data_IF_626460208329
#
_entry.id   IF_626460208329
#
_cell.length_a   1.000
_cell.length_b   1.000
_cell.length_c   1.000
_cell.angle_alpha   90.00
_cell.angle_beta   90.00
_cell.angle_gamma   90.00
#
_symmetry.space_group_name_H-M   'P 1'
#
loop_
_entity.id
_entity.type
_entity.pdbx_description
1 polymer ?
#
# COMPACT_ATOMS: atom_id res chain seq x y z
N UNK A 1 5.58 -5.80 1.99
CA UNK A 1 4.72 -4.99 0.93
C UNK A 1 4.89 -5.11 -0.33
N UNK A 2 6.04 -4.67 -0.46
CA UNK A 2 7.18 -4.25 -1.41
C UNK A 2 7.62 -5.71 -2.10
N UNK A 3 7.94 -6.87 -1.23
CA UNK A 3 8.50 -8.24 -1.58
C UNK A 3 6.97 -9.15 -2.08
N UNK A 4 5.91 -8.39 -1.72
CA UNK A 4 4.31 -8.84 -2.13
C UNK A 4 4.34 -8.08 -3.12
N UNK A 5 4.91 -7.22 -3.72
CA UNK A 5 4.28 -6.37 -5.17
C UNK A 5 5.40 -7.16 -6.13
N UNK A 6 6.42 -7.47 -5.45
CA UNK A 6 7.71 -7.95 -6.48
C UNK A 6 7.30 -9.61 -7.00
N UNK A 7 6.58 -10.38 -5.42
CA UNK A 7 5.76 -11.68 -6.47
C UNK A 7 4.71 -11.39 -7.59
N UNK A 8 4.19 -10.65 -7.60
CA UNK A 8 3.15 -10.81 -8.44
C UNK A 8 3.72 -9.71 -9.31
N UNK A 9 5.06 -9.37 -9.74
CA UNK A 9 5.29 -9.12 -10.74
C UNK A 9 5.50 -7.72 -11.26
N UNK A 10 5.07 -6.62 -10.38
CA UNK A 10 5.22 -5.26 -10.38
C UNK A 10 7.07 -5.22 -9.66
N UNK A 11 8.16 -4.91 -10.68
CA UNK A 11 9.27 -4.82 -10.34
C UNK A 11 10.08 -3.46 -9.43
N UNK A 12 9.29 -2.29 -9.64
CA UNK A 12 9.34 -1.11 -9.19
C UNK A 12 7.85 -0.47 -8.36
N UNK A 13 7.33 -1.41 -7.31
CA UNK A 13 6.36 -0.81 -7.22
C UNK A 13 6.35 0.69 -6.48
N UNK A 14 5.27 1.49 -6.62
CA UNK A 14 5.15 3.06 -6.00
C UNK A 14 4.44 2.60 -4.98
N UNK A 15 5.30 3.42 -4.25
CA UNK A 15 4.46 2.66 -2.48
C UNK A 15 4.09 4.63 -2.35
N UNK A 16 2.83 4.75 -1.95
CA UNK A 16 2.41 5.80 -1.22
C UNK A 16 2.32 5.96 0.12
N UNK A 17 2.80 6.38 1.48
CA UNK A 17 2.51 6.51 2.56
C UNK A 17 1.48 7.74 2.58
N UNK A 18 0.38 7.38 2.98
CA UNK A 18 -1.25 8.29 2.77
C UNK A 18 -1.13 9.00 3.94
N UNK A 19 -1.90 10.22 3.74
CA UNK A 19 -2.21 10.94 5.08
C UNK A 19 -3.36 11.60 4.76
N UNK A 20 -4.32 12.75 5.74
CA UNK A 20 -4.79 13.70 5.54
C UNK A 20 -4.38 14.74 4.65
N UNK A 21 -3.28 15.57 4.80
CA UNK A 21 -2.86 16.10 4.10
C UNK A 21 -1.44 16.07 2.85
N UNK A 22 -0.95 16.83 2.20
CA UNK A 22 0.27 16.24 1.34
C UNK A 22 1.40 17.33 2.04
N UNK A 23 1.05 17.91 3.04
CA UNK A 23 2.31 18.77 3.42
C UNK A 23 2.92 18.00 5.29
N UNK A 24 4.13 18.15 5.30
CA UNK A 24 4.63 17.51 6.39
C UNK A 24 3.80 18.52 7.29
N UNK A 25 3.31 18.36 8.28
CA UNK A 25 3.09 18.61 9.66
C UNK A 25 3.39 18.35 10.57
N UNK A 26 3.96 19.07 11.53
CA UNK A 26 4.42 18.23 13.05
C UNK A 26 3.34 17.92 14.08
N UNK A 27 2.48 18.56 13.70
CA UNK A 27 0.96 18.09 14.52
C UNK A 27 0.72 16.66 14.32
N UNK A 28 0.87 16.38 13.33
CA UNK A 28 0.13 15.39 12.57
C UNK A 28 1.15 14.15 12.28
N UNK A 29 2.18 13.18 13.45
CA UNK A 29 2.88 12.42 13.32
C UNK A 29 3.02 11.47 11.68
N UNK A 30 1.64 11.06 11.22
CA UNK A 30 1.68 10.75 10.42
C UNK A 30 2.55 11.14 8.79
N UNK A 31 2.42 12.42 8.85
CA UNK A 31 2.84 12.66 7.68
C UNK A 31 4.61 13.05 7.87
N UNK A 32 4.71 13.13 9.34
CA UNK A 32 6.54 13.12 9.56
C UNK A 32 6.80 11.45 8.92
N UNK A 33 6.28 10.73 9.59
CA UNK A 33 6.70 9.26 9.32
C UNK A 33 6.78 9.01 7.85
N UNK A 34 5.68 9.56 6.88
CA UNK A 34 5.36 9.55 5.75
C UNK A 34 6.75 9.87 4.81
N UNK A 35 7.03 11.35 5.30
CA UNK A 35 8.09 12.23 4.94
C UNK A 35 9.50 11.76 5.28
N UNK A 36 9.57 10.71 6.27
CA UNK A 36 10.87 10.24 6.74
C UNK A 36 11.19 8.34 6.06
N UNK A 37 9.94 7.91 5.24
CA UNK A 37 10.10 6.97 5.23
C UNK A 37 10.48 7.22 3.24
N UNK A 38 10.28 8.30 2.75
CA UNK A 38 10.84 8.69 1.73
C UNK A 38 11.58 9.43 1.59
N UNK A 39 12.28 9.63 2.80
CA UNK A 39 13.65 9.88 3.06
C UNK A 39 14.51 8.88 2.50
N UNK A 40 14.02 8.20 3.70
CA UNK A 40 14.91 6.64 3.68
C UNK A 40 14.87 5.64 2.29
N UNK A 41 14.04 6.03 1.86
CA UNK A 41 13.98 5.41 0.10
C UNK A 41 15.12 6.20 -0.56
N UNK A 42 15.00 7.96 -0.58
CA UNK A 42 16.06 8.31 -1.40
C UNK A 42 17.40 8.38 -0.90
N UNK A 43 17.50 8.24 0.17
CA UNK A 43 18.97 7.29 0.92
C UNK A 43 19.53 6.23 0.53
N UNK A 44 18.64 5.49 0.09
CA UNK A 44 18.66 4.02 -0.38
C UNK A 44 18.58 2.55 0.97
N UNK A 45 18.10 3.61 1.99
CA UNK A 45 17.92 2.33 3.11
C UNK A 45 16.62 1.38 2.74
N UNK A 46 15.50 1.90 2.14
CA UNK A 46 14.37 1.32 1.67
C UNK A 46 14.70 1.43 0.00
N UNK A 47 14.86 0.05 -0.22
CA UNK A 47 15.14 -0.28 -1.82
C UNK A 47 14.55 -1.25 -2.58
N UNK A 48 14.33 -1.10 -4.22
CA UNK A 48 13.05 -2.02 -4.68
C UNK A 48 12.01 -1.89 -5.01
N UNK A 49 11.75 -0.59 -4.59
CA UNK A 49 10.52 0.56 -4.77
C UNK A 49 10.76 1.98 -5.16
N UNK A 50 10.00 2.98 -4.87
CA UNK A 50 9.84 4.16 -5.23
C UNK A 50 9.13 4.77 -4.09
N UNK A 51 9.29 5.34 -3.19
CA UNK A 51 8.09 5.76 -1.90
C UNK A 51 8.04 7.53 -2.10
N UNK A 52 6.69 7.72 -1.94
CA UNK A 52 6.68 9.32 -1.63
C UNK A 52 5.65 9.88 -1.20
N UNK A 53 5.82 10.82 -0.25
CA UNK A 53 4.36 10.98 0.48
C UNK A 53 5.43 11.74 1.57
N UNK A 54 4.28 12.74 2.38
CA UNK A 54 2.85 12.24 2.37
C UNK A 54 1.90 12.39 1.37
N UNK A 55 0.90 11.87 1.23
CA UNK A 55 0.04 12.17 0.39
C UNK A 55 -1.59 11.56 0.35
N UNK A 56 -2.56 12.57 -0.17
CA UNK A 56 -3.96 12.33 0.29
C UNK A 56 -4.36 11.10 -0.60
N UNK A 57 -4.79 10.29 -0.14
CA UNK A 57 -5.61 9.34 -0.76
C UNK A 57 -6.18 9.22 -2.42
N UNK A 58 -6.62 10.51 -2.86
CA UNK A 58 -7.08 11.09 -4.20
C UNK A 58 -5.68 10.49 -4.90
N UNK A 59 -4.70 11.40 -4.68
CA UNK A 59 -3.55 12.06 -5.19
C UNK A 59 -2.43 10.77 -5.65
N UNK A 60 -2.53 9.99 -4.40
CA UNK A 60 -1.70 8.51 -4.46
C UNK A 60 -2.74 7.57 -5.66
N UNK A 61 -3.84 7.59 -6.07
CA UNK A 61 -4.99 6.80 -7.32
C UNK A 61 -5.20 7.92 -8.29
N UNK A 62 -5.31 8.96 -8.03
CA UNK A 62 -5.55 9.75 -9.67
C UNK A 62 -4.32 11.18 -10.15
N UNK A 63 -4.03 10.63 -11.30
CA UNK A 63 -3.20 11.78 -11.98
C UNK A 63 -3.72 13.07 -12.01
N UNK A 64 -5.61 13.01 -12.18
CA UNK A 64 -5.57 13.79 -12.35
C UNK A 64 -5.76 14.97 -11.03
N UNK A 65 -6.61 14.20 -9.83
CA UNK A 65 -6.11 14.66 -8.91
C UNK A 65 -4.90 15.56 -8.19
N UNK A 66 -3.86 14.72 -8.48
CA UNK A 66 -2.62 14.92 -8.35
C UNK A 66 -2.20 16.02 -8.81
N UNK A 67 -2.61 16.36 -10.34
CA UNK A 67 -2.30 17.85 -11.49
C UNK A 67 -3.33 18.64 -11.10
N UNK A 68 -4.71 18.39 -10.33
CA UNK A 68 -5.24 19.84 -9.69
C UNK A 68 -4.99 20.37 -8.48
N UNK A 69 -3.67 19.42 -7.54
CA UNK A 69 -3.48 20.00 -6.51
C UNK A 69 -1.75 20.43 -6.38
N UNK A 70 -1.26 20.11 -7.95
CA UNK A 70 0.01 20.81 -8.16
C UNK A 70 0.86 19.66 -7.45
N UNK A 71 0.54 18.31 -7.37
CA UNK A 71 1.19 16.93 -6.39
C UNK A 71 2.24 16.80 -7.87
N UNK A 72 3.53 16.45 -7.80
CA UNK A 72 4.23 16.17 -8.91
C UNK A 72 5.26 14.77 -7.94
N UNK A 73 5.61 14.16 -8.78
CA UNK A 73 6.24 12.96 -8.62
C UNK A 73 6.22 11.27 -9.05
N UNK A 74 6.95 10.32 -8.96
CA UNK A 74 6.77 9.48 -9.61
C UNK A 74 5.56 8.61 -9.25
N UNK A 75 5.48 8.76 -8.00
CA UNK A 75 3.77 7.59 -7.00
C UNK A 75 2.81 8.63 -7.47
N UNK A 76 2.51 9.79 -7.45
CA UNK A 76 1.54 10.99 -7.69
C UNK A 76 0.52 10.30 -8.71
N UNK A 77 -0.75 10.04 -8.74
CA UNK A 77 -2.14 8.95 -9.17
C UNK A 77 -1.12 7.48 -9.59
N UNK A 78 -0.23 7.06 -9.33
CA UNK A 78 0.64 6.01 -9.91
C UNK A 78 0.49 4.94 -8.77
N UNK A 79 0.03 5.01 -7.58
CA UNK A 79 0.32 4.21 -6.33
C UNK A 79 0.05 2.57 -6.77
N UNK A 80 1.06 1.53 -6.66
CA UNK A 80 1.06 0.12 -6.83
C UNK A 80 0.76 -0.10 -5.27
N UNK A 81 1.19 0.59 -4.43
CA UNK A 81 0.65 0.03 -2.79
C UNK A 81 0.68 1.77 -1.75
N UNK A 82 -0.47 1.15 -1.23
CA UNK A 82 -1.33 2.76 -0.56
C UNK A 82 -0.68 2.14 1.36
N UNK A 83 0.26 2.66 1.90
CA UNK A 83 0.46 2.84 3.15
C UNK A 83 -0.03 3.42 3.93
N UNK A 84 -1.38 2.60 4.90
CA UNK A 84 -2.03 3.59 5.82
C UNK A 84 -1.52 3.64 7.03
N UNK A 85 -2.20 5.11 7.53
CA UNK A 85 -0.98 5.64 8.90
C UNK A 85 -1.23 4.90 10.15
N UNK A 86 -2.41 4.36 10.07
CA UNK A 86 -2.73 3.36 11.60
C UNK A 86 -3.57 2.36 11.05
N UNK A 87 -3.80 1.20 11.94
CA UNK A 87 -4.91 0.26 11.72
C UNK A 87 -6.41 0.12 11.57
N UNK A 88 -6.88 1.82 12.31
CA UNK A 88 -8.13 2.00 12.00
C UNK A 88 -8.17 2.49 10.91
N UNK A 89 -7.43 3.26 10.10
CA UNK A 89 -7.77 4.01 8.88
C UNK A 89 -7.83 2.77 7.58
N UNK A 90 -6.94 1.66 8.01
CA UNK A 90 -6.70 0.53 7.58
C UNK A 90 -7.67 -0.22 6.90
N UNK A 91 -8.18 -0.96 8.62
CA UNK A 91 -9.52 -1.16 8.42
C UNK A 91 -10.69 -0.87 7.91
N UNK A 92 -11.02 0.41 8.23
CA UNK A 92 -11.92 1.31 7.75
C UNK A 92 -11.85 0.85 5.87
N UNK A 93 -11.09 1.44 5.54
CA UNK A 93 -10.89 1.62 3.57
C UNK A 93 -10.87 0.04 3.65
N UNK A 94 -10.63 -1.00 4.26
CA UNK A 94 -10.37 -2.06 3.67
C UNK A 94 -12.36 -2.76 3.64
N UNK A 95 -12.89 -2.64 4.57
CA UNK A 95 -14.32 -2.82 4.48
C UNK A 95 -15.07 -1.86 3.58
N UNK A 96 -14.56 -0.75 3.20
CA UNK A 96 -15.24 0.26 2.54
C UNK A 96 -14.94 0.28 0.72
N UNK A 97 -14.18 -0.63 0.55
CA UNK A 97 -13.66 -1.31 -0.56
C UNK A 97 -14.18 -2.75 -0.75
N UNK A 98 -14.38 -3.43 0.36
CA UNK A 98 -15.10 -4.53 0.61
C UNK A 98 -16.82 -4.58 0.09
N UNK A 99 -17.11 -3.44 0.79
CA UNK A 99 -18.83 -3.70 0.75
C UNK A 99 -19.01 -2.16 -0.10
N UNK A 100 -18.53 -1.42 -0.20
CA UNK A 100 -18.84 0.04 -1.54
C UNK A 100 -18.57 -0.52 -2.77
N UNK A 101 -17.26 -1.66 -2.86
CA UNK A 101 -16.61 -1.60 -4.85
C UNK A 101 -17.23 -3.05 -5.32
N UNK A 102 -16.74 -3.05 -6.14
CA UNK A 102 -16.89 -4.68 -6.67
C UNK A 102 -15.22 -4.85 -7.10
N UNK A 103 -14.37 -4.52 -5.47
CA UNK A 103 -13.23 -4.83 -5.08
C UNK A 103 -13.21 -6.53 -4.97
N UNK A 104 -12.20 -7.43 -6.25
CA UNK A 104 -11.49 -8.41 -5.60
C UNK A 104 -10.45 -8.19 -4.59
N UNK A 105 -10.56 -9.21 -3.56
CA UNK A 105 -9.34 -8.87 -2.36
C UNK A 105 -9.12 -10.09 -1.88
N UNK A 106 -8.08 -10.21 -1.83
CA UNK A 106 -6.85 -11.44 -1.15
C UNK A 106 -6.13 -10.72 0.13
N UNK A 107 -6.16 -11.64 1.51
CA UNK A 107 -5.38 -11.21 2.30
C UNK A 107 -4.60 -12.22 2.71
N UNK A 108 -3.04 -11.51 3.25
CA UNK A 108 -1.81 -12.54 3.72
C UNK A 108 -1.18 -11.67 5.19
N UNK A 109 -0.28 -12.85 5.57
CA UNK A 109 0.24 -12.06 6.98
C UNK A 109 1.92 -12.11 6.30
N UNK A 110 2.99 -11.34 5.80
CA UNK A 110 3.92 -11.62 5.66
C UNK A 110 4.93 -11.20 6.70
N UNK A 111 6.41 -11.32 6.61
CA UNK A 111 7.49 -11.00 7.50
C UNK A 111 7.95 -12.38 8.51
N UNK A 112 6.64 -13.43 8.37
CA UNK A 112 7.04 -14.95 8.76
C UNK A 112 8.37 -15.48 7.84
N UNK A 113 8.66 -16.79 8.14
CA UNK A 113 9.74 -17.44 7.21
C UNK A 113 8.70 -17.92 6.15
N UNK A 114 7.35 -18.29 6.51
CA UNK A 114 6.28 -18.37 5.27
C UNK A 114 5.14 -17.57 5.13
N UNK A 115 4.74 -17.23 4.10
CA UNK A 115 3.28 -16.25 4.04
C UNK A 115 2.11 -17.14 4.77
N UNK A 116 1.39 -16.41 5.62
CA UNK A 116 0.33 -16.76 6.41
C UNK A 116 -1.39 -16.15 5.98
N UNK A 117 -1.96 -17.49 5.91
CA UNK A 117 -3.54 -16.57 5.70
C UNK A 117 -3.80 -16.10 6.60
N UNK A 118 -4.78 -14.97 6.81
CA UNK A 118 -5.63 -14.93 7.94
C UNK A 118 -7.05 -14.41 6.96
N UNK A 119 -8.16 -15.18 7.38
CA UNK A 119 -9.04 -15.13 6.79
C UNK A 119 -10.22 -14.50 7.78
N UNK A 120 -11.18 -13.30 7.62
CA UNK A 120 -12.41 -13.21 8.46
C UNK A 120 -12.84 -14.04 7.83
N UNK A 121 -13.93 -14.22 9.11
CA UNK A 121 -15.27 -15.22 9.35
C UNK A 121 -16.11 -14.69 8.16
N UNK A 122 -15.80 -13.40 7.68
CA UNK A 122 -17.31 -12.53 6.89
C UNK A 122 -16.53 -12.66 5.70
N UNK A 123 -14.96 -13.25 5.24
CA UNK A 123 -14.86 -13.11 3.90
C UNK A 123 -15.51 -14.37 2.75
N UNK A 124 -15.68 -14.01 1.85
CA UNK A 124 -16.32 -14.69 0.45
C UNK A 124 -15.19 -15.81 -0.12
N UNK A 125 -15.77 -16.94 -0.12
CA UNK A 125 -15.18 -17.74 -1.03
C UNK A 125 -14.02 -17.82 -1.99
N UNK A 126 -14.03 -16.28 -2.69
CA UNK A 126 -13.42 -16.23 -3.57
C UNK A 126 -12.18 -14.97 -2.89
N UNK A 127 -12.55 -14.40 -1.76
CA UNK A 127 -11.31 -13.82 -1.10
C UNK A 127 -10.36 -15.17 -0.62
N UNK A 128 -11.06 -16.19 -0.33
CA UNK A 128 -10.03 -17.11 0.20
C UNK A 128 -8.89 -17.81 -0.85
N UNK A 129 -9.80 -17.76 -1.99
CA UNK A 129 -9.04 -18.35 -2.88
C UNK A 129 -8.01 -17.49 -3.45
N UNK A 130 -8.22 -16.28 -3.60
CA UNK A 130 -7.49 -14.96 -3.90
C UNK A 130 -6.10 -14.83 -2.77
N UNK A 131 -6.41 -15.16 -1.79
CA UNK A 131 -5.77 -15.38 -0.44
C UNK A 131 -4.64 -16.29 -0.79
N UNK A 132 -4.89 -17.84 -1.02
CA UNK A 132 -4.12 -19.12 -1.15
C UNK A 132 -3.38 -18.62 -2.76
N UNK A 133 -3.82 -17.82 -3.84
CA UNK A 133 -3.34 -17.73 -4.95
C UNK A 133 -1.53 -16.85 -4.69
N UNK A 134 -2.15 -15.75 -4.05
CA UNK A 134 -1.13 -14.55 -3.50
C UNK A 134 -0.04 -15.19 -2.44
N UNK A 135 -0.54 -16.02 -1.40
CA UNK A 135 0.34 -16.86 -0.39
C UNK A 135 1.53 -17.87 -1.39
N UNK A 136 1.06 -18.55 -2.81
CA UNK A 136 1.82 -18.88 -3.64
C UNK A 136 2.45 -18.67 -4.54
N UNK A 137 2.20 -17.01 -4.88
CA UNK A 137 3.49 -16.37 -5.45
C UNK A 137 4.33 -16.00 -4.78
N UNK A 138 4.22 -15.52 -3.24
CA UNK A 138 5.04 -14.76 -2.26
C UNK A 138 5.63 -16.09 -1.60
N UNK A 139 5.34 -17.45 -1.52
CA UNK A 139 6.28 -18.40 -1.20
C UNK A 139 6.91 -19.37 -2.04
N UNK A 140 6.58 -18.61 -3.42
CA UNK A 140 8.13 -19.02 -4.66
C UNK A 140 8.51 -18.13 -5.10
N UNK A 141 8.73 -16.78 -4.72
CA UNK A 141 9.33 -15.56 -4.86
C UNK A 141 10.12 -15.47 -3.80
N UNK A 142 9.95 -16.35 -2.82
CA UNK A 142 10.96 -16.15 -1.47
C UNK A 142 12.24 -17.29 -1.45
N UNK A 143 11.75 -18.62 -2.70
CA UNK A 143 12.72 -19.70 -2.74
C UNK A 143 14.09 -18.62 -3.53
#
# INVERSE_FOLDING_TARGET
AVDVAHACGIEVPKVAPVCAVEVVNSDMPATVDAALLSKMNDRGQIKGCVVDGPLALDNALSEEAAHHKGITGKVAGKADIILLPNIDTANVMYKTLTYTSKSRNGGLLVGTSAPVILTSRADSFETKVNSIALAALVAEAKK
#
